data_IF_274482820967
#
_entry.id   IF_274482820967
#
_cell.length_a   1.000
_cell.length_b   1.000
_cell.length_c   1.000
_cell.angle_alpha   90.00
_cell.angle_beta   90.00
_cell.angle_gamma   90.00
#
_symmetry.space_group_name_H-M   'P 1'
#
loop_
_entity.id
_entity.type
_entity.pdbx_description
1 polymer ?
#
# COMPACT_ATOMS: atom_id res chain seq x y z
N UNK A 1 28.21 25.35 -6.00
CA UNK A 1 29.19 24.30 -6.12
C UNK A 1 28.41 23.50 -4.88
N UNK A 2 28.58 22.28 -5.42
CA UNK A 2 28.07 21.11 -4.41
C UNK A 2 28.46 21.46 -3.21
N UNK A 3 27.97 21.02 -1.80
CA UNK A 3 28.76 21.32 -0.32
C UNK A 3 29.10 19.57 -0.55
N UNK A 4 30.43 19.60 0.05
CA UNK A 4 31.54 18.29 -0.01
C UNK A 4 30.60 17.30 0.59
N UNK A 5 29.54 17.56 1.64
CA UNK A 5 28.58 16.93 2.72
C UNK A 5 27.39 15.99 1.05
N UNK A 6 27.05 16.67 -0.01
CA UNK A 6 26.37 16.20 -1.44
C UNK A 6 27.05 15.46 -1.84
N UNK A 7 28.73 15.30 -1.54
CA UNK A 7 29.02 13.88 -2.38
C UNK A 7 29.07 13.12 -1.41
N UNK A 8 29.29 12.84 -0.12
CA UNK A 8 29.60 11.96 0.56
C UNK A 8 27.80 11.32 0.98
N UNK A 9 26.83 11.57 0.51
CA UNK A 9 25.47 11.83 0.45
C UNK A 9 25.39 10.72 -0.82
N UNK A 10 25.55 10.73 -1.97
CA UNK A 10 25.42 10.42 -3.14
C UNK A 10 25.39 8.39 -3.01
N UNK A 11 26.46 8.34 -2.61
CA UNK A 11 26.30 6.85 -2.35
C UNK A 11 25.00 6.20 -1.24
N UNK A 12 24.43 6.80 -0.36
CA UNK A 12 23.02 6.15 0.48
C UNK A 12 21.99 6.91 -0.30
N UNK A 13 21.66 7.89 -1.19
CA UNK A 13 20.84 8.57 -2.27
C UNK A 13 20.77 7.22 -3.48
N UNK A 14 21.93 7.08 -3.80
CA UNK A 14 21.51 5.94 -4.90
C UNK A 14 20.95 4.69 -4.70
N UNK A 15 21.78 4.38 -3.20
CA UNK A 15 21.39 3.04 -2.58
C UNK A 15 19.68 2.95 -1.68
N UNK A 16 19.61 4.36 -1.90
CA UNK A 16 17.63 4.77 -1.53
C UNK A 16 16.71 4.09 -2.90
N UNK A 17 17.46 4.46 -4.09
CA UNK A 17 16.70 4.41 -5.23
C UNK A 17 16.80 3.00 -6.20
N UNK A 18 17.87 2.72 -5.73
CA UNK A 18 17.64 0.87 -5.95
C UNK A 18 16.81 0.17 -5.15
N UNK A 19 16.71 0.22 -3.62
CA UNK A 19 15.29 -0.57 -3.17
C UNK A 19 13.95 -0.23 -3.38
N UNK A 20 13.88 1.61 -3.89
CA UNK A 20 12.62 1.79 -5.09
C UNK A 20 12.13 1.24 -6.53
N UNK A 21 13.19 0.32 -7.20
CA UNK A 21 13.21 0.06 -8.18
C UNK A 21 12.07 -1.41 -8.09
N UNK A 22 11.83 -2.26 -6.49
CA UNK A 22 10.60 -2.88 -6.54
C UNK A 22 9.75 -2.80 -6.77
N UNK A 23 9.02 -2.91 -7.63
CA UNK A 23 7.16 -2.97 -7.89
C UNK A 23 6.84 -3.24 -6.62
N UNK A 24 5.36 -2.18 -6.36
CA UNK A 24 4.64 -1.75 -5.00
C UNK A 24 3.48 -3.23 -5.51
N UNK A 25 4.06 -3.96 -6.43
CA UNK A 25 2.61 -4.92 -6.43
C UNK A 25 3.69 -6.79 -6.87
N UNK A 26 2.93 -7.71 -6.74
CA UNK A 26 3.22 -8.92 -7.58
C UNK A 26 1.68 -9.53 -7.88
N UNK A 27 2.52 -10.60 -8.62
CA UNK A 27 1.14 -11.06 -9.18
C UNK A 27 1.48 -13.03 -9.58
N UNK A 28 0.48 -13.48 -9.92
CA UNK A 28 1.13 -14.90 -10.41
C UNK A 28 0.23 -15.77 -10.80
N UNK A 29 -0.09 -17.55 -10.98
CA UNK A 29 -0.77 -18.07 -10.63
C UNK A 29 -0.68 -19.41 -9.25
N UNK A 30 -1.59 -19.89 -8.54
CA UNK A 30 -1.14 -20.81 -7.35
C UNK A 30 -2.00 -21.85 -7.17
N UNK A 31 -1.59 -23.05 -7.39
CA UNK A 31 -2.35 -24.73 -7.47
C UNK A 31 -2.66 -24.80 -6.26
N UNK A 32 -3.89 -25.48 -6.23
CA UNK A 32 -4.94 -25.90 -5.04
C UNK A 32 -5.60 -26.72 -5.58
N UNK A 33 -6.41 -27.69 -4.60
CA UNK A 33 -6.95 -28.39 -4.67
C UNK A 33 -8.41 -28.50 -5.24
N UNK A 34 -9.31 -28.75 -6.11
CA UNK A 34 -10.66 -28.23 -6.48
C UNK A 34 -11.24 -28.49 -5.47
N UNK A 35 -11.09 -29.24 -4.13
CA UNK A 35 -12.01 -28.78 -2.80
C UNK A 35 -12.08 -27.74 -2.37
N UNK A 36 -10.92 -27.05 -2.69
CA UNK A 36 -10.51 -25.58 -2.10
C UNK A 36 -11.43 -24.87 -2.45
N UNK A 37 -11.73 -24.76 -3.84
CA UNK A 37 -12.52 -23.73 -4.61
C UNK A 37 -13.57 -24.34 -4.58
N UNK A 38 -14.53 -24.47 -3.70
CA UNK A 38 -16.30 -24.69 -3.48
C UNK A 38 -16.81 -23.62 -2.30
N UNK A 39 -17.39 -23.14 -3.16
CA UNK A 39 -17.91 -21.65 -2.40
C UNK A 39 -19.37 -21.98 -2.28
N UNK A 40 -19.98 -21.67 -1.13
CA UNK A 40 -21.62 -21.93 -1.00
C UNK A 40 -21.61 -20.18 -0.80
N UNK A 41 -22.87 -19.97 -1.29
CA UNK A 41 -23.91 -18.31 -1.04
C UNK A 41 -25.06 -18.87 -0.92
N UNK A 42 -25.87 -17.59 -0.08
CA UNK A 42 -27.01 -16.90 0.00
C UNK A 42 -27.78 -16.97 -1.35
N UNK A 43 -29.18 -17.62 -2.04
CA UNK A 43 -29.61 -17.05 -3.01
C UNK A 43 -31.07 -16.74 -2.49
N UNK A 44 -31.28 -15.56 -2.12
CA UNK A 44 -32.58 -15.25 -1.27
C UNK A 44 -32.91 -16.45 -0.33
N UNK A 45 -33.82 -17.16 -0.19
CA UNK A 45 -33.60 -18.20 1.36
C UNK A 45 -32.89 -19.09 1.03
N UNK A 46 -32.56 -19.32 -0.32
CA UNK A 46 -31.92 -20.98 -0.11
C UNK A 46 -30.74 -20.64 -0.71
N UNK A 47 -29.46 -21.39 -0.55
CA UNK A 47 -27.85 -21.58 -0.13
C UNK A 47 -27.56 -22.60 -1.64
N UNK A 48 -26.90 -22.19 -2.66
CA UNK A 48 -26.10 -22.75 -3.59
C UNK A 48 -24.96 -22.87 -3.20
N UNK A 49 -23.94 -23.52 -4.48
CA UNK A 49 -23.05 -23.79 -4.10
C UNK A 49 -22.53 -24.27 -5.54
N UNK A 50 -20.70 -23.21 -6.00
CA UNK A 50 -20.13 -23.21 -7.41
C UNK A 50 -19.16 -24.19 -6.71
N UNK A 51 -18.52 -25.30 -7.56
CA UNK A 51 -17.49 -26.42 -7.54
C UNK A 51 -16.67 -25.39 -9.12
N UNK A 52 -15.50 -24.22 -8.79
CA UNK A 52 -14.75 -23.48 -9.95
C UNK A 52 -14.62 -24.36 -10.65
N UNK A 53 -13.45 -25.29 -10.08
CA UNK A 53 -12.80 -25.98 -11.38
C UNK A 53 -13.78 -26.95 -12.36
N UNK A 54 -14.79 -26.79 -12.72
CA UNK A 54 -15.83 -27.27 -13.18
C UNK A 54 -17.42 -26.42 -13.57
N UNK A 55 -16.96 -25.31 -12.88
CA UNK A 55 -18.14 -24.05 -12.68
C UNK A 55 -18.99 -23.75 -14.25
N UNK A 56 -20.17 -24.29 -14.59
CA UNK A 56 -21.02 -23.85 -15.73
C UNK A 56 -21.57 -22.09 -15.79
N UNK A 57 -21.74 -21.79 -16.87
CA UNK A 57 -22.53 -20.71 -17.19
C UNK A 57 -23.76 -20.14 -16.47
N UNK A 58 -24.20 -21.60 -16.30
CA UNK A 58 -25.62 -20.91 -15.48
C UNK A 58 -25.46 -21.10 -14.02
N UNK A 59 -24.54 -21.75 -13.46
CA UNK A 59 -24.25 -21.68 -12.26
C UNK A 59 -23.47 -20.06 -11.35
N UNK A 60 -22.67 -19.95 -12.85
CA UNK A 60 -21.94 -18.49 -12.73
C UNK A 60 -23.23 -17.15 -13.21
N UNK A 61 -24.33 -17.35 -13.50
CA UNK A 61 -25.28 -16.43 -13.73
C UNK A 61 -26.30 -16.64 -12.30
N UNK A 62 -26.24 -17.60 -11.85
CA UNK A 62 -26.91 -17.69 -10.41
C UNK A 62 -26.30 -17.14 -9.32
N UNK A 63 -24.88 -16.96 -9.49
CA UNK A 63 -23.66 -16.21 -8.33
C UNK A 63 -24.61 -14.85 -9.05
N UNK A 64 -24.39 -14.44 -10.23
CA UNK A 64 -24.44 -13.06 -10.28
C UNK A 64 -25.54 -12.91 -10.00
N UNK A 65 -26.46 -12.74 -9.91
CA UNK A 65 -28.25 -12.43 -9.82
C UNK A 65 -28.49 -12.53 -7.95
N UNK A 66 -27.72 -13.65 -6.91
CA UNK A 66 -26.99 -13.34 -6.23
C UNK A 66 -26.25 -12.14 -5.06
N UNK A 67 -25.73 -11.46 -6.14
CA UNK A 67 -24.88 -10.43 -6.17
C UNK A 67 -25.75 -9.19 -5.96
N UNK A 68 -25.28 -8.57 -4.71
CA UNK A 68 -26.05 -6.69 -5.00
C UNK A 68 -24.98 -5.84 -5.81
N UNK A 69 -25.57 -5.10 -6.31
CA UNK A 69 -24.98 -3.83 -7.14
C UNK A 69 -23.57 -3.11 -5.90
N UNK A 70 -22.43 -2.99 -6.68
CA UNK A 70 -21.24 -2.72 -5.68
C UNK A 70 -20.87 -1.24 -5.99
N UNK A 71 -20.78 -1.02 -4.88
CA UNK A 71 -20.36 0.46 -4.20
C UNK A 71 -19.13 0.93 -4.45
N UNK A 72 -19.04 2.02 -4.34
CA UNK A 72 -17.20 2.80 -4.05
C UNK A 72 -17.36 3.92 -3.23
N UNK A 73 -16.03 3.67 -2.34
CA UNK A 73 -15.96 4.98 -1.80
C UNK A 73 -15.82 6.42 -2.45
N UNK A 74 -16.31 7.63 -1.46
CA UNK A 74 -16.10 9.10 -2.16
C UNK A 74 -16.17 9.74 -0.80
N UNK A 75 -15.06 10.40 -0.53
CA UNK A 75 -15.62 11.17 0.87
C UNK A 75 -15.93 10.80 1.88
N UNK A 76 -15.24 9.30 2.43
CA UNK A 76 -16.08 8.61 3.48
C UNK A 76 -17.58 8.39 3.43
N UNK A 77 -18.23 7.78 1.77
CA UNK A 77 -19.53 7.59 2.09
C UNK A 77 -19.42 6.56 1.00
N UNK A 78 -20.30 5.51 0.95
CA UNK A 78 -20.94 4.51 -0.22
C UNK A 78 -21.60 5.25 -1.18
N UNK A 79 -20.99 5.03 -2.55
CA UNK A 79 -21.41 5.83 -3.76
C UNK A 79 -21.72 4.43 -4.70
N UNK A 80 -23.25 3.93 -5.15
CA UNK A 80 -23.35 3.61 -6.28
C UNK A 80 -23.46 4.31 -7.85
N UNK A 81 -22.31 4.32 -8.93
CA UNK A 81 -22.43 4.82 -10.05
C UNK A 81 -22.32 3.52 -10.96
N UNK A 82 -22.82 3.06 -11.59
CA UNK A 82 -22.66 2.20 -12.62
C UNK A 82 -21.52 3.01 -13.74
N UNK A 83 -21.64 4.09 -14.06
CA UNK A 83 -20.37 4.41 -14.98
C UNK A 83 -18.84 4.21 -14.63
N UNK A 84 -18.87 4.56 -12.75
CA UNK A 84 -17.77 4.44 -12.45
C UNK A 84 -17.31 3.04 -11.77
N UNK A 85 -18.15 2.40 -11.65
CA UNK A 85 -18.30 0.73 -11.23
C UNK A 85 -19.27 -0.12 -11.70
N UNK A 86 -19.38 -0.92 -12.18
CA UNK A 86 -20.42 -1.68 -12.20
C UNK A 86 -19.43 -3.30 -12.06
N UNK A 87 -20.18 -3.74 -10.99
CA UNK A 87 -19.93 -5.25 -11.05
C UNK A 87 -20.62 -5.88 -9.65
N UNK A 88 -20.90 -7.05 -9.57
CA UNK A 88 -21.69 -7.62 -8.51
C UNK A 88 -20.74 -8.22 -6.99
N UNK A 89 -21.56 -7.67 -5.69
CA UNK A 89 -20.23 -7.58 -4.57
C UNK A 89 -21.33 -8.56 -3.54
N UNK A 90 -20.44 -9.63 -3.12
CA UNK A 90 -20.98 -9.99 -1.73
C UNK A 90 -20.38 -10.11 -0.43
N UNK A 91 -20.90 -9.41 0.78
CA UNK A 91 -20.30 -9.56 1.82
C UNK A 91 -19.98 -11.07 2.43
N UNK A 92 -19.27 -11.22 3.29
CA UNK A 92 -18.60 -12.20 4.55
C UNK A 92 -19.36 -12.96 4.86
N UNK A 93 -20.68 -12.23 5.36
CA UNK A 93 -22.00 -13.02 5.88
C UNK A 93 -22.60 -13.93 4.91
N UNK A 94 -22.49 -13.59 3.59
CA UNK A 94 -23.52 -14.18 2.45
C UNK A 94 -22.82 -15.71 1.89
N UNK A 95 -21.35 -15.38 1.78
CA UNK A 95 -21.17 -16.96 1.30
C UNK A 95 -19.27 -17.45 2.27
N UNK A 96 -19.40 -18.64 1.85
CA UNK A 96 -18.37 -19.22 2.24
C UNK A 96 -17.21 -20.39 1.06
N UNK A 97 -16.34 -19.88 1.00
CA UNK A 97 -15.22 -20.63 0.43
C UNK A 97 -14.24 -21.56 1.01
N UNK A 98 -13.62 -22.94 0.71
CA UNK A 98 -12.98 -23.63 1.49
C UNK A 98 -11.31 -23.27 1.50
N UNK A 99 -11.05 -22.55 0.87
CA UNK A 99 -10.00 -21.83 0.25
C UNK A 99 -9.75 -20.78 1.74
N UNK A 100 -8.10 -21.58 1.87
CA UNK A 100 -7.48 -20.63 2.80
C UNK A 100 -6.01 -20.43 2.66
N UNK A 101 -6.08 -18.94 2.51
CA UNK A 101 -4.46 -18.30 1.64
C UNK A 101 -3.27 -18.85 2.57
N UNK A 102 -3.70 -19.23 4.07
CA UNK A 102 -2.35 -19.59 5.48
C UNK A 102 -2.50 -20.89 5.02
N UNK A 103 -3.18 -22.00 5.18
CA UNK A 103 -3.42 -23.02 5.01
C UNK A 103 -2.23 -23.57 4.08
N UNK A 104 -2.63 -22.61 2.64
CA UNK A 104 -1.85 -23.22 1.20
C UNK A 104 -0.71 -22.26 1.02
N UNK A 105 -0.13 -21.51 1.90
CA UNK A 105 1.11 -21.32 2.06
C UNK A 105 0.73 -19.59 1.22
N UNK A 106 -0.12 -19.52 0.51
CA UNK A 106 -0.35 -18.20 -0.72
C UNK A 106 0.47 -16.52 0.45
N UNK A 107 0.13 -17.19 1.39
CA UNK A 107 0.40 -15.55 2.41
C UNK A 107 1.66 -15.27 2.53
N UNK A 108 2.48 -16.75 2.47
CA UNK A 108 4.21 -16.61 2.67
C UNK A 108 4.65 -15.77 1.34
N UNK A 109 4.02 -16.57 0.45
CA UNK A 109 4.24 -15.93 -1.47
C UNK A 109 4.19 -14.75 -1.43
N UNK A 110 3.11 -14.25 -1.20
CA UNK A 110 2.81 -13.10 -0.96
C UNK A 110 3.57 -12.09 -0.09
N UNK A 111 4.10 -12.64 1.24
CA UNK A 111 5.05 -11.90 1.40
C UNK A 111 6.14 -11.88 1.46
N UNK A 112 7.16 -12.73 0.49
CA UNK A 112 8.12 -13.48 -0.20
C UNK A 112 8.23 -12.11 -1.29
N UNK A 113 7.13 -12.32 -2.27
CA UNK A 113 6.88 -11.45 -2.98
C UNK A 113 7.03 -10.09 -3.20
N UNK A 114 6.03 -9.45 -2.40
CA UNK A 114 5.37 -7.87 -2.55
C UNK A 114 6.60 -7.31 -1.19
N UNK A 115 7.26 -8.31 -0.22
CA UNK A 115 7.93 -7.10 0.43
C UNK A 115 9.29 -7.69 0.56
N UNK A 116 10.05 -6.49 0.67
CA UNK A 116 11.48 -6.92 0.51
C UNK A 116 12.06 -8.16 1.02
N UNK A 117 12.98 -9.23 0.23
CA UNK A 117 12.80 -10.30 0.43
C UNK A 117 14.56 -10.60 1.59
N UNK A 118 13.96 -11.26 2.59
CA UNK A 118 15.29 -11.62 3.05
C UNK A 118 15.24 -10.52 4.18
N UNK A 119 14.81 -9.54 4.02
CA UNK A 119 14.70 -8.21 5.27
C UNK A 119 13.85 -7.83 5.80
N UNK A 120 12.60 -8.25 5.72
CA UNK A 120 11.21 -7.93 6.16
C UNK A 120 10.79 -9.28 7.07
N UNK A 121 11.09 -9.21 8.29
CA UNK A 121 10.77 -10.26 9.36
C UNK A 121 9.07 -10.26 9.55
N UNK A 122 8.74 -9.29 9.36
CA UNK A 122 7.22 -9.10 9.83
C UNK A 122 6.50 -10.00 9.23
N UNK A 123 5.49 -10.31 9.70
CA UNK A 123 4.60 -11.54 9.82
C UNK A 123 3.55 -10.71 8.82
N UNK A 124 2.80 -11.84 8.08
CA UNK A 124 1.32 -10.73 7.79
C UNK A 124 0.03 -11.88 7.77
N UNK A 125 -0.74 -11.03 7.73
CA UNK A 125 -2.35 -11.64 8.25
C UNK A 125 -3.34 -11.47 6.54
N UNK A 126 -3.65 -12.15 5.98
CA UNK A 126 -4.54 -11.81 4.96
C UNK A 126 -6.09 -11.94 5.77
N UNK A 127 -6.83 -10.75 5.97
CA UNK A 127 -8.43 -10.94 6.11
C UNK A 127 -9.50 -10.79 5.03
N UNK A 128 -9.96 -11.92 5.48
CA UNK A 128 -11.13 -12.04 3.76
C UNK A 128 -11.87 -10.73 4.23
N UNK A 129 -12.41 -10.21 2.84
CA UNK A 129 -13.04 -8.71 2.48
C UNK A 129 -14.49 -9.01 1.97
N UNK A 130 -14.03 -9.35 0.23
CA UNK A 130 -15.34 -9.35 -0.14
C UNK A 130 -15.16 -10.41 -1.19
N UNK A 131 -16.26 -11.11 -1.83
CA UNK A 131 -16.45 -11.68 -3.65
C UNK A 131 -16.77 -10.42 -4.61
N UNK A 132 -16.37 -10.54 -5.13
CA UNK A 132 -16.92 -9.40 -6.58
C UNK A 132 -16.88 -10.03 -8.21
N UNK A 133 -18.04 -9.91 -8.57
CA UNK A 133 -18.52 -11.02 -9.76
C UNK A 133 -18.57 -10.01 -11.09
N UNK A 134 -17.83 -10.17 -11.95
CA UNK A 134 -17.71 -9.36 -13.10
C UNK A 134 -18.06 -9.83 -14.14
N UNK A 135 -19.37 -9.72 -14.52
CA UNK A 135 -20.21 -10.36 -16.10
C UNK A 135 -20.16 -9.82 -17.31
N UNK A 136 -20.01 -9.97 -18.48
CA UNK A 136 -20.04 -9.69 -19.47
C UNK A 136 -21.56 -9.06 -19.86
N UNK A 137 -22.73 -9.04 -18.95
CA UNK A 137 -24.00 -8.78 -19.91
C UNK A 137 -23.89 -7.12 -20.00
N UNK A 138 -24.99 -6.87 -21.24
CA UNK A 138 -24.88 -5.35 -21.24
C UNK A 138 -23.83 -4.95 -21.81
N UNK A 139 -23.22 -4.00 -21.26
CA UNK A 139 -21.93 -3.67 -21.91
C UNK A 139 -20.51 -3.95 -21.26
N UNK A 140 -20.87 -5.19 -20.16
CA UNK A 140 -20.21 -6.00 -19.62
C UNK A 140 -19.48 -5.02 -18.56
N UNK A 141 -19.22 -5.50 -17.29
CA UNK A 141 -18.66 -4.87 -15.97
C UNK A 141 -17.12 -4.65 -15.93
N UNK A 142 -16.64 -3.69 -15.22
CA UNK A 142 -15.47 -2.52 -14.84
C UNK A 142 -15.33 -2.21 -13.29
N UNK A 143 -14.52 -1.67 -13.02
CA UNK A 143 -14.40 -0.53 -11.78
C UNK A 143 -13.12 0.71 -12.63
N UNK A 144 -13.35 1.51 -12.50
CA UNK A 144 -12.21 2.80 -12.90
C UNK A 144 -11.01 2.91 -12.28
N UNK A 145 -10.23 3.64 -12.14
CA UNK A 145 -9.16 3.77 -11.49
C UNK A 145 -9.39 4.61 -9.77
N UNK A 146 -8.75 3.91 -8.88
CA UNK A 146 -9.10 3.98 -7.56
C UNK A 146 -7.32 4.12 -6.80
N UNK A 147 -7.77 3.68 -5.52
CA UNK A 147 -6.89 3.27 -4.44
C UNK A 147 -7.52 3.37 -3.46
N UNK A 148 -7.27 2.31 -3.02
CA UNK A 148 -7.61 1.34 -1.64
C UNK A 148 -8.21 2.42 -0.83
N UNK A 149 -8.97 2.63 0.30
CA UNK A 149 -9.44 3.38 1.20
C UNK A 149 -9.12 2.55 2.91
N UNK A 150 -8.01 3.06 3.34
CA UNK A 150 -7.25 1.95 4.13
C UNK A 150 -8.34 1.70 5.79
N UNK A 151 -8.73 0.52 6.10
CA UNK A 151 -9.60 -0.39 6.57
C UNK A 151 -9.24 -0.59 8.24
N UNK A 152 -7.78 -0.05 8.57
CA UNK A 152 -7.47 -0.20 10.04
C UNK A 152 -5.70 0.35 9.81
N UNK A 153 -5.17 0.67 11.02
CA UNK A 153 -4.10 0.88 10.67
C UNK A 153 -2.57 0.41 10.78
N UNK A 154 -3.14 -0.60 10.44
CA UNK A 154 -2.43 -1.71 9.79
C UNK A 154 -1.87 -2.40 8.29
N UNK A 155 -3.13 -1.72 8.24
CA UNK A 155 -3.12 -2.31 6.67
C UNK A 155 -2.52 -1.94 6.06
N UNK A 156 -1.57 -3.06 5.04
CA UNK A 156 -0.48 -2.52 3.89
C UNK A 156 -0.94 -2.56 2.59
N UNK A 157 -1.91 -3.29 2.51
CA UNK A 157 -2.13 -3.68 0.89
C UNK A 157 -3.81 -4.34 0.89
N UNK A 158 -3.71 -5.50 -0.64
CA UNK A 158 -4.33 -6.12 -0.32
C UNK A 158 -4.01 -7.06 -1.47
N UNK A 159 -4.78 -8.37 -1.62
CA UNK A 159 -4.50 -9.36 -2.41
C UNK A 159 -5.70 -9.40 -2.98
N UNK A 160 -6.02 -10.06 -4.25
CA UNK A 160 -6.98 -10.09 -5.31
C UNK A 160 -6.53 -11.53 -5.54
N UNK A 161 -7.69 -12.71 -4.96
CA UNK A 161 -7.44 -13.89 -5.54
C UNK A 161 -8.46 -14.03 -6.77
N UNK A 162 -8.06 -14.39 -7.82
CA UNK A 162 -9.56 -14.60 -8.83
C UNK A 162 -9.72 -16.28 -9.31
N UNK A 163 -10.85 -16.64 -9.12
CA UNK A 163 -11.46 -17.74 -9.17
C UNK A 163 -11.27 -18.27 -10.51
N UNK A 164 -10.85 -19.53 -10.65
CA UNK A 164 -10.82 -20.27 -11.63
C UNK A 164 -12.14 -20.53 -13.14
N UNK A 165 -12.49 -19.03 -13.60
CA UNK A 165 -13.72 -19.25 -14.69
C UNK A 165 -13.35 -18.43 -15.99
N UNK A 166 -14.23 -19.19 -17.00
CA UNK A 166 -13.27 -18.88 -18.59
C UNK A 166 -14.40 -17.30 -18.54
N UNK A 167 -13.27 -15.82 -18.65
CA UNK A 167 -13.70 -15.17 -19.16
C UNK A 167 -12.34 -14.26 -20.13
N UNK A 168 -12.62 -13.26 -20.72
CA UNK A 168 -11.90 -12.25 -21.62
C UNK A 168 -12.06 -10.94 -21.26
N UNK A 169 -11.15 -10.16 -21.31
CA UNK A 169 -11.05 -8.48 -20.48
C UNK A 169 -10.89 -9.05 -19.28
N UNK A 170 -11.14 -8.03 -18.58
CA UNK A 170 -11.48 -7.88 -17.25
C UNK A 170 -9.90 -7.75 -16.44
N UNK A 171 -9.04 -7.15 -16.82
CA UNK A 171 -7.43 -6.95 -16.49
C UNK A 171 -7.62 -6.12 -15.77
N UNK A 172 -6.73 -6.56 -14.91
CA UNK A 172 -6.25 -5.32 -13.26
C UNK A 172 -4.47 -4.32 -13.60
N UNK A 173 -5.05 -3.30 -13.86
CA UNK A 173 -4.63 -2.33 -14.34
C UNK A 173 -4.12 -1.68 -12.85
N UNK A 174 -2.82 -2.01 -12.75
CA UNK A 174 -1.84 -0.84 -11.35
C UNK A 174 -1.34 -0.12 -11.99
N UNK A 175 -1.10 1.22 -11.29
CA UNK A 175 -0.33 2.07 -11.41
C UNK A 175 0.50 2.72 -10.15
N UNK A 176 1.40 3.05 -10.05
CA UNK A 176 2.68 3.41 -9.11
C UNK A 176 3.46 4.61 -9.46
N UNK A 177 3.75 5.47 -9.09
CA UNK A 177 5.16 6.32 -9.46
C UNK A 177 5.86 6.20 -10.94
N UNK A 178 4.48 6.60 -11.75
CA UNK A 178 5.03 6.78 -13.16
C UNK A 178 4.98 4.92 -13.84
N UNK A 179 4.73 3.94 -12.98
CA UNK A 179 5.81 2.54 -14.02
C UNK A 179 3.67 2.27 -13.72
N UNK A 180 3.39 1.09 -14.75
CA UNK A 180 2.00 0.32 -14.82
C UNK A 180 2.09 -0.89 -15.16
N UNK A 181 1.31 -1.55 -14.91
CA UNK A 181 1.03 -3.02 -15.10
C UNK A 181 -0.28 -3.57 -15.40
N UNK A 182 -0.16 -4.65 -16.25
CA UNK A 182 -1.86 -5.07 -16.78
C UNK A 182 -1.63 -6.47 -16.10
N UNK A 183 -2.54 -7.07 -15.25
CA UNK A 183 -2.38 -8.87 -15.13
C UNK A 183 -3.75 -9.06 -15.41
N UNK A 184 -3.92 -9.87 -16.83
CA UNK A 184 -4.99 -10.71 -17.77
C UNK A 184 -5.26 -11.75 -16.94
N UNK A 185 -6.12 -12.02 -15.58
CA UNK A 185 -6.46 -13.69 -15.71
C UNK A 185 -7.28 -14.52 -16.53
N UNK A 186 -7.98 -14.26 -17.48
CA UNK A 186 -8.54 -14.83 -18.53
C UNK A 186 -7.25 -15.25 -19.31
N UNK A 187 -6.48 -14.63 -19.41
CA UNK A 187 -5.52 -15.31 -20.65
C UNK A 187 -4.26 -16.54 -20.00
N UNK A 188 -4.26 -15.74 -18.73
CA UNK A 188 -3.77 -17.33 -17.71
C UNK A 188 -4.31 -18.73 -17.46
N UNK A 189 -5.71 -18.40 -17.50
CA UNK A 189 -6.48 -19.36 -17.15
C UNK A 189 -6.61 -19.84 -18.90
N UNK A 190 -6.20 -19.63 -19.70
CA UNK A 190 -6.49 -20.11 -21.50
C UNK A 190 -5.44 -20.97 -21.57
N UNK A 191 -4.93 -20.71 -20.52
CA UNK A 191 -2.88 -21.56 -20.92
C UNK A 191 -3.36 -22.88 -20.32
N UNK A 192 -3.92 -23.88 -20.90
CA UNK A 192 -3.50 -25.44 -20.07
C UNK A 192 -3.72 -25.38 -18.73
N UNK A 193 -4.01 -24.91 -18.06
CA UNK A 193 -4.13 -24.84 -16.64
C UNK A 193 -4.61 -26.19 -15.91
N UNK A 194 -3.92 -26.92 -14.86
CA UNK A 194 -5.09 -28.08 -14.25
C UNK A 194 -5.80 -27.16 -13.24
N UNK A 195 -7.68 -27.83 -13.63
CA UNK A 195 -8.48 -27.52 -12.71
C UNK A 195 -8.67 -26.61 -11.35
N UNK A 196 -7.13 -26.50 -10.76
CA UNK A 196 -7.44 -26.22 -9.02
C UNK A 196 -6.15 -24.68 -9.27
N UNK A 197 -5.78 -24.27 -10.60
CA UNK A 197 -5.14 -23.16 -10.43
C UNK A 197 -5.76 -22.12 -9.98
N UNK A 198 -5.62 -20.85 -9.07
CA UNK A 198 -6.00 -19.70 -9.10
C UNK A 198 -5.13 -18.98 -9.76
N UNK A 199 -5.46 -17.64 -10.36
CA UNK A 199 -4.50 -16.49 -9.82
C UNK A 199 -4.45 -15.51 -9.28
N UNK A 200 -3.45 -14.44 -8.67
CA UNK A 200 -3.75 -13.43 -7.58
C UNK A 200 -2.64 -12.53 -8.49
N UNK A 201 -3.24 -11.26 -7.84
CA UNK A 201 -2.38 -9.80 -7.50
C UNK A 201 -2.52 -9.57 -6.51
N UNK A 202 -1.06 -9.28 -5.53
CA UNK A 202 -1.07 -8.46 -4.87
C UNK A 202 -0.45 -7.28 -4.64
N UNK A 203 -0.70 -6.19 -4.32
CA UNK A 203 -0.37 -4.96 -4.33
C UNK A 203 -0.42 -3.65 -2.87
N UNK A 204 0.28 -3.15 -2.82
CA UNK A 204 0.32 -2.02 -1.78
C UNK A 204 -0.94 -1.02 -2.04
N UNK A 205 -1.57 -0.55 -0.44
CA UNK A 205 -2.76 0.17 -0.73
C UNK A 205 -2.65 1.60 -1.26
N UNK A 206 -1.58 2.50 -1.43
CA UNK A 206 -1.53 3.70 -2.20
C UNK A 206 -1.13 3.28 -3.82
N UNK A 207 -1.41 1.88 -4.21
CA UNK A 207 -1.75 1.50 -5.54
C UNK A 207 -2.73 1.97 -6.58
N UNK A 208 -3.02 2.91 -7.41
CA UNK A 208 -3.61 2.91 -8.47
C UNK A 208 -4.03 2.26 -9.13
N UNK A 209 -5.34 1.52 -8.98
CA UNK A 209 -5.49 0.20 -9.43
C UNK A 209 -6.91 0.53 -10.53
N UNK A 210 -7.57 -0.41 -11.86
CA UNK A 210 -8.50 -0.12 -12.12
C UNK A 210 -8.82 -1.52 -12.72
N UNK A 211 -10.17 -1.85 -12.96
CA UNK A 211 -10.64 -3.77 -13.27
C UNK A 211 -11.19 -3.09 -15.18
N UNK A 212 -10.28 -3.42 -16.07
CA UNK A 212 -10.47 -3.39 -17.38
C UNK A 212 -12.22 -4.11 -17.49
N UNK A 213 -12.92 -3.02 -18.34
CA UNK A 213 -14.13 -4.29 -18.55
C UNK A 213 -13.93 -5.69 -19.36
N UNK A 214 -15.07 -6.95 -18.47
CA UNK A 214 -15.17 -7.72 -18.82
C UNK A 214 -15.81 -8.25 -20.21
N UNK A 215 -15.36 -8.88 -21.85
CA UNK A 215 -15.56 -8.62 -22.38
C UNK A 215 -16.91 -9.94 -22.77
N UNK A 216 -16.21 -11.25 -22.22
CA UNK A 216 -16.55 -12.27 -22.27
C UNK A 216 -16.92 -13.04 -20.78
N UNK A 217 -17.64 -14.40 -20.90
CA UNK A 217 -17.55 -14.72 -19.41
C UNK A 217 -17.16 -14.24 -18.23
N UNK A 218 -17.11 -14.38 -17.11
CA UNK A 218 -17.80 -13.98 -15.84
C UNK A 218 -16.04 -14.15 -14.95
N UNK A 219 -15.74 -12.87 -14.44
CA UNK A 219 -14.51 -12.63 -13.55
C UNK A 219 -15.08 -12.66 -11.78
N UNK A 220 -14.78 -14.11 -11.37
CA UNK A 220 -14.90 -14.06 -9.85
C UNK A 220 -13.72 -13.88 -9.20
N UNK A 221 -13.89 -12.94 -8.23
CA UNK A 221 -12.67 -12.43 -7.29
C UNK A 221 -13.33 -12.25 -5.63
N UNK A 222 -12.34 -13.18 -5.15
CA UNK A 222 -12.50 -12.49 -3.19
C UNK A 222 -11.04 -11.27 -3.19
N UNK A 223 -10.96 -10.61 -2.18
CA UNK A 223 -10.25 -9.44 -2.00
C UNK A 223 -9.69 -9.69 -0.88
N UNK A 224 -8.96 -9.98 -0.09
CA UNK A 224 -8.07 -9.84 1.08
C UNK A 224 -7.54 -8.59 1.41
N UNK A 225 -8.00 -8.31 2.34
CA UNK A 225 -6.85 -6.96 3.27
C UNK A 225 -5.52 -6.97 3.54
N UNK A 226 -4.06 -7.11 3.51
CA UNK A 226 -3.21 -7.24 3.90
C UNK A 226 -2.68 -6.51 5.24
N UNK A 227 -2.42 -7.27 6.12
CA UNK A 227 -1.89 -6.86 7.42
C UNK A 227 -0.90 -7.30 8.00
N UNK A 228 0.10 -5.85 8.26
CA UNK A 228 1.25 -6.51 9.54
C UNK A 228 0.62 -7.42 10.37
N UNK A 229 0.92 -8.42 11.04
CA UNK A 229 0.23 -9.04 12.25
C UNK A 229 1.60 -8.70 13.51
N UNK A 230 0.54 -8.35 14.50
CA UNK A 230 1.02 -8.15 16.20
C UNK A 230 2.34 -9.21 16.57
N UNK A 231 3.36 -8.91 17.03
CA UNK A 231 4.05 -9.60 17.30
C UNK A 231 3.73 -11.17 18.42
N UNK A 232 2.77 -11.07 18.68
CA UNK A 232 2.39 -12.09 19.17
C UNK A 232 1.80 -12.81 18.74
N UNK A 233 1.43 -12.50 17.42
CA UNK A 233 0.62 -13.44 16.02
C UNK A 233 1.97 -14.09 15.62
N UNK A 234 2.99 -13.02 15.46
CA UNK A 234 4.05 -13.27 14.42
C UNK A 234 5.09 -14.77 14.93
N UNK A 235 4.79 -14.84 16.61
CA UNK A 235 5.17 -15.78 17.08
C UNK A 235 4.86 -17.44 16.93
N UNK A 236 4.13 -17.23 16.17
CA UNK A 236 2.92 -18.71 16.24
C UNK A 236 3.57 -19.14 14.58
N UNK A 237 3.72 -18.07 13.57
CA UNK A 237 4.04 -18.55 12.11
C UNK A 237 5.54 -18.71 12.10
N UNK A 238 6.73 -18.71 12.54
CA UNK A 238 7.70 -18.78 11.68
C UNK A 238 8.37 -20.13 12.02
N UNK A 239 8.68 -20.57 10.80
CA UNK A 239 10.44 -21.59 11.17
C UNK A 239 11.06 -20.04 11.14
N UNK A 240 12.61 -20.79 11.45
CA UNK A 240 14.07 -19.18 11.82
C UNK A 240 14.35 -19.16 10.02
N UNK A 241 14.14 -18.09 9.76
CA UNK A 241 15.30 -17.70 8.28
C UNK A 241 16.43 -17.66 9.16
N UNK A 242 17.30 -18.21 8.45
CA UNK A 242 18.91 -18.16 8.43
C UNK A 242 19.48 -16.75 8.00
N UNK A 243 20.03 -15.68 8.83
CA UNK A 243 21.05 -14.55 8.34
C UNK A 243 19.76 -13.71 7.64
N UNK A 244 20.17 -11.91 7.96
CA UNK A 244 19.23 -11.65 7.57
C UNK A 244 20.69 -11.07 5.87
N UNK A 245 19.62 -10.72 4.94
CA UNK A 245 20.20 -10.80 3.85
C UNK A 245 21.19 -8.92 3.98
N UNK A 246 21.94 -8.68 3.89
CA UNK A 246 22.70 -7.44 3.99
C UNK A 246 22.07 -6.31 2.93
N UNK A 247 21.04 -5.80 3.26
CA UNK A 247 20.46 -4.37 2.34
C UNK A 247 21.48 -3.75 1.54
N UNK A 248 21.87 -3.51 0.67
CA UNK A 248 22.64 -2.63 0.40
C UNK A 248 22.30 -0.95 0.92
N UNK A 249 21.39 -0.04 1.39
CA UNK A 249 20.88 0.51 1.80
C UNK A 249 21.96 0.76 3.45
N UNK A 250 21.80 -0.65 4.00
CA UNK A 250 22.56 -0.76 5.40
C UNK A 250 23.79 -0.76 5.28
N UNK A 251 24.48 -1.05 3.97
CA UNK A 251 26.02 -1.15 3.71
C UNK A 251 26.17 0.28 3.63
N UNK A 252 25.45 0.85 2.59
CA UNK A 252 25.90 2.48 2.54
C UNK A 252 26.09 3.23 3.71
N UNK A 253 24.74 3.12 4.35
CA UNK A 253 24.45 3.61 6.00
C UNK A 253 25.62 3.21 6.80
N UNK A 254 26.30 2.09 6.90
CA UNK A 254 27.66 1.99 7.84
C UNK A 254 28.54 2.62 7.29
N UNK A 255 28.84 2.57 5.84
CA UNK A 255 30.12 2.88 5.61
C UNK A 255 30.39 4.51 5.73
N UNK A 256 28.97 4.74 5.22
CA UNK A 256 28.79 7.10 5.73
C UNK A 256 28.91 7.36 7.22
N UNK A 257 28.20 6.58 7.82
CA UNK A 257 28.49 6.62 9.23
C UNK A 257 29.88 6.49 10.22
N UNK A 258 30.96 5.49 9.32
CA UNK A 258 31.83 5.29 9.77
C UNK A 258 32.91 6.35 9.16
N UNK A 259 32.97 7.51 8.68
CA UNK A 259 33.71 8.22 8.03
C UNK A 259 33.15 9.58 9.13
N UNK A 260 34.74 9.69 9.61
CA UNK A 260 34.85 10.89 10.75
C UNK A 260 34.56 12.20 10.45
N UNK A 261 34.15 12.26 8.69
CA UNK A 261 34.52 14.01 7.95
C UNK A 261 32.55 13.78 7.89
N UNK A 262 31.90 13.06 8.21
CA UNK A 262 30.21 13.04 8.22
C UNK A 262 29.70 13.10 9.11
N UNK A 263 28.75 14.55 9.47
CA UNK A 263 28.44 14.78 10.10
C UNK A 263 28.81 15.50 11.96
N UNK A 264 30.24 15.48 11.58
CA UNK A 264 31.43 15.39 13.22
C UNK A 264 31.07 16.57 13.75
N UNK A 265 29.96 17.14 13.47
CA UNK A 265 29.13 17.86 15.08
C UNK A 265 27.65 17.45 15.49
N UNK A 266 27.94 16.25 14.50
CA UNK A 266 25.98 15.81 14.67
C UNK A 266 24.85 16.27 13.81
N UNK A 267 23.85 15.96 13.86
CA UNK A 267 22.70 16.41 13.05
C UNK A 267 21.81 15.52 12.31
N UNK A 268 21.00 15.26 11.33
CA UNK A 268 19.66 14.80 11.10
C UNK A 268 19.76 14.22 9.59
N UNK A 269 19.18 12.94 8.99
CA UNK A 269 19.19 13.04 7.83
C UNK A 269 17.78 12.73 7.89
N UNK A 270 17.15 13.72 6.55
CA UNK A 270 15.73 13.61 5.88
C UNK A 270 15.75 12.87 4.86
N UNK A 271 14.27 11.87 4.89
CA UNK A 271 14.11 10.66 4.29
C UNK A 271 13.00 10.94 3.86
N UNK A 272 12.14 11.55 2.48
CA UNK A 272 10.62 11.69 1.99
C UNK A 272 10.23 10.57 1.76
N UNK A 273 9.32 9.95 2.66
CA UNK A 273 8.25 8.92 2.17
C UNK A 273 8.13 8.29 0.84
N UNK A 274 7.99 7.05 0.44
CA UNK A 274 7.68 6.84 -1.12
C UNK A 274 6.17 6.40 -1.24
N UNK A 275 5.84 5.68 -0.07
CA UNK A 275 4.48 5.72 -0.07
C UNK A 275 3.29 6.86 0.46
N UNK A 276 2.31 6.40 0.43
CA UNK A 276 0.99 6.79 1.21
C UNK A 276 0.82 5.64 2.12
N UNK A 277 0.17 6.66 3.46
CA UNK A 277 0.07 5.85 4.73
C UNK A 277 -0.66 6.72 5.63
N UNK A 278 -2.16 6.12 6.02
CA UNK A 278 -3.52 5.87 6.35
C UNK A 278 -3.12 7.46 7.67
N UNK A 279 -3.49 8.44 7.11
CA UNK A 279 -3.49 9.77 8.66
C UNK A 279 -4.97 9.44 9.29
N UNK A 280 -5.70 9.28 10.18
CA UNK A 280 -6.93 9.42 10.52
C UNK A 280 -7.12 10.76 10.80
N UNK A 281 -8.35 11.50 10.08
CA UNK A 281 -8.88 12.56 10.06
C UNK A 281 -10.05 12.63 11.29
N UNK A 282 -9.94 11.23 12.19
CA UNK A 282 -10.68 11.84 13.74
C UNK A 282 -10.19 12.91 14.47
N UNK A 283 -10.96 14.24 14.05
CA UNK A 283 -10.94 15.16 15.08
C UNK A 283 -10.49 15.11 16.47
N UNK A 284 -11.34 13.82 17.04
CA UNK A 284 -11.14 13.44 18.55
C UNK A 284 -10.14 12.29 18.85
N UNK A 285 -9.59 11.39 17.65
CA UNK A 285 -8.22 10.85 17.79
C UNK A 285 -7.23 11.45 18.42
N UNK A 286 -6.56 10.92 19.39
CA UNK A 286 -4.85 10.86 20.07
C UNK A 286 -4.29 9.62 18.95
N UNK A 287 -3.48 10.88 17.27
CA UNK A 287 -2.95 10.28 16.58
C UNK A 287 -1.65 9.88 17.03
N UNK A 288 -1.05 8.84 17.24
CA UNK A 288 0.47 8.98 17.36
C UNK A 288 0.96 8.05 16.14
N UNK A 289 1.95 9.09 15.20
CA UNK A 289 2.48 8.72 14.29
C UNK A 289 3.82 7.74 14.56
N UNK A 290 3.94 7.63 15.69
CA UNK A 290 4.69 6.62 15.79
C UNK A 290 4.33 5.12 15.73
N UNK A 291 2.76 5.23 15.66
CA UNK A 291 2.14 3.90 15.22
C UNK A 291 2.13 3.57 13.43
N UNK A 292 2.69 4.26 12.91
CA UNK A 292 3.09 4.10 11.27
C UNK A 292 4.05 3.68 11.16
N UNK A 293 5.38 3.80 12.20
CA UNK A 293 6.22 2.97 11.90
C UNK A 293 6.04 1.60 11.63
N UNK A 294 5.60 1.25 12.23
CA UNK A 294 4.74 -0.44 12.47
C UNK A 294 4.37 -1.17 11.20
N UNK A 295 3.92 0.15 10.52
CA UNK A 295 3.08 -0.54 8.83
C UNK A 295 4.06 0.45 7.71
N UNK A 296 5.65 0.75 7.75
CA UNK A 296 6.14 1.18 6.64
C UNK A 296 5.83 0.23 5.33
N UNK A 297 6.19 0.39 3.83
CA UNK A 297 6.01 -0.22 2.89
C UNK A 297 7.38 0.12 2.24
N UNK A 298 7.83 -0.90 1.45
CA UNK A 298 8.99 -0.65 0.52
C UNK A 298 10.02 -0.39 1.05
N UNK A 299 10.66 0.49 0.03
CA UNK A 299 11.97 1.25 0.41
C UNK A 299 11.80 2.08 2.19
N UNK A 300 10.63 2.62 2.66
CA UNK A 300 10.59 3.30 3.53
C UNK A 300 10.61 2.47 5.20
N UNK A 301 10.24 1.18 4.99
CA UNK A 301 10.53 0.34 5.69
C UNK A 301 11.97 -0.13 5.97
N UNK A 302 12.79 -0.29 4.70
CA UNK A 302 14.20 -0.60 4.87
C UNK A 302 15.20 0.74 5.06
N UNK A 303 14.62 1.66 5.08
CA UNK A 303 15.45 2.83 5.51
C UNK A 303 15.50 2.89 6.75
N UNK A 304 14.19 2.45 8.04
CA UNK A 304 14.03 2.91 9.02
C UNK A 304 14.35 1.53 9.88
N UNK A 305 14.78 0.40 9.28
CA UNK A 305 14.99 -0.86 9.56
C UNK A 305 16.45 -0.41 9.17
N UNK A 306 17.13 -0.55 8.55
CA UNK A 306 19.07 0.32 8.43
C UNK A 306 19.18 0.90 9.81
N UNK A 307 18.33 2.66 9.96
CA UNK A 307 18.69 3.09 10.63
C UNK A 307 18.35 3.30 11.84
N UNK A 308 17.85 1.79 12.61
CA UNK A 308 17.87 1.18 13.82
C UNK A 308 19.01 0.11 13.85
N UNK A 309 19.12 -0.66 12.87
CA UNK A 309 20.08 -1.63 12.93
C UNK A 309 21.65 -0.66 13.62
N UNK A 310 22.13 0.48 13.14
CA UNK A 310 23.20 1.46 12.86
C UNK A 310 22.85 1.75 14.18
N UNK A 311 22.12 2.22 15.22
CA UNK A 311 21.48 2.47 16.38
C UNK A 311 21.23 3.97 16.18
N UNK A 312 20.63 4.42 15.16
CA UNK A 312 19.92 5.79 15.21
C UNK A 312 18.46 6.14 15.55
N UNK A 313 18.53 7.09 16.34
CA UNK A 313 16.88 7.02 16.41
C UNK A 313 15.95 7.43 15.14
N UNK A 314 14.86 7.14 14.91
CA UNK A 314 13.92 7.43 13.74
C UNK A 314 12.55 8.23 14.58
N UNK A 315 11.89 8.86 13.71
CA UNK A 315 10.61 9.70 13.77
C UNK A 315 10.13 10.10 12.68
N UNK A 316 8.65 10.10 12.38
CA UNK A 316 8.02 10.63 11.20
C UNK A 316 7.68 11.80 11.88
N UNK A 317 7.85 12.71 10.73
CA UNK A 317 7.17 13.79 10.74
C UNK A 317 6.38 14.16 9.48
N UNK A 318 5.27 15.57 9.81
CA UNK A 318 4.57 15.70 8.18
C UNK A 318 5.19 17.14 7.96
N UNK A 319 4.66 17.23 6.88
CA UNK A 319 5.45 18.52 6.35
C UNK A 319 3.86 19.25 5.59
N UNK A 320 3.65 20.22 5.99
CA UNK A 320 2.61 20.99 5.19
C UNK A 320 3.57 22.01 4.23
N UNK A 321 2.79 21.59 3.36
CA UNK A 321 3.18 23.80 2.23
C UNK A 321 1.88 24.52 2.59
N UNK A 322 2.51 25.45 3.01
CA UNK A 322 1.63 26.51 3.67
C UNK A 322 1.70 27.86 2.64
N UNK A 323 1.13 28.75 2.45
CA UNK A 323 0.70 29.89 2.10
C UNK A 323 2.28 30.17 1.18
N UNK A 324 2.43 30.35 0.61
CA UNK A 324 3.19 30.93 -0.68
C UNK A 324 4.74 29.96 -0.27
N UNK A 325 4.30 28.85 -0.89
CA UNK A 325 5.68 28.01 -0.65
C UNK A 325 6.48 27.79 0.43
N UNK A 326 6.07 27.93 1.66
CA UNK A 326 6.73 27.92 3.02
C UNK A 326 6.38 26.50 3.46
N UNK A 327 7.48 25.96 4.14
CA UNK A 327 7.04 24.62 4.63
C UNK A 327 7.18 24.36 5.50
N UNK A 328 6.43 24.11 6.75
CA UNK A 328 6.17 23.90 8.21
C UNK A 328 6.50 22.15 8.35
N UNK A 329 7.29 21.90 9.35
CA UNK A 329 7.00 20.15 9.97
C UNK A 329 6.34 20.36 11.42
N UNK A 330 5.65 19.07 11.46
CA UNK A 330 4.75 19.22 12.54
C UNK A 330 5.23 17.20 13.47
N UNK A 331 5.13 17.54 14.17
CA UNK A 331 4.97 16.35 15.33
C UNK A 331 3.75 15.23 15.30
N UNK A 332 2.97 15.97 15.21
CA UNK A 332 1.15 14.99 14.69
C UNK A 332 0.66 15.73 13.30
N UNK A 333 -0.46 15.35 13.00
CA UNK A 333 -1.01 16.09 11.87
C UNK A 333 -2.14 16.98 12.96
N UNK A 334 -2.09 17.85 11.64
CA UNK A 334 -3.14 19.42 11.78
C UNK A 334 -4.48 18.58 11.53
N UNK A 335 -5.77 18.79 12.64
CA UNK A 335 -7.08 18.27 12.31
C UNK A 335 -7.57 19.71 12.42
N UNK A 336 -8.69 20.21 11.93
CA UNK A 336 -9.43 21.26 12.37
C UNK A 336 -9.59 22.43 11.83
N UNK A 337 -8.03 22.94 10.66
CA UNK A 337 -7.83 23.86 10.25
C UNK A 337 -9.17 24.45 9.12
N UNK A 338 -9.99 25.29 9.27
CA UNK A 338 -10.90 25.89 8.03
C UNK A 338 -10.52 26.03 7.01
N UNK A 339 -11.02 26.03 5.94
CA UNK A 339 -10.48 26.59 4.66
C UNK A 339 -10.42 28.23 4.51
N UNK A 340 -10.31 28.60 5.75
CA UNK A 340 -10.12 30.08 5.64
C UNK A 340 -9.04 30.56 6.64
N UNK A 341 -7.75 30.02 6.40
CA UNK A 341 -6.64 30.37 7.51
C UNK A 341 -5.82 31.27 6.68
N UNK A 342 -5.77 32.97 7.55
CA UNK A 342 -5.11 34.08 6.30
C UNK A 342 -3.57 33.72 6.61
N UNK A 343 -3.26 32.92 7.98
CA UNK A 343 -1.39 32.77 8.43
C UNK A 343 -1.76 31.44 8.70
N UNK A 344 -1.54 29.97 7.15
CA UNK A 344 -1.50 29.36 7.92
C UNK A 344 0.09 28.72 8.55
N UNK A 345 1.28 29.42 8.44
CA UNK A 345 2.42 29.06 8.77
C UNK A 345 2.73 29.64 10.08
N UNK A 346 1.46 30.81 11.06
CA UNK A 346 1.33 31.02 12.35
C UNK A 346 0.88 30.30 12.81
N UNK A 347 -0.51 29.56 12.26
CA UNK A 347 -1.19 28.84 12.90
C UNK A 347 -0.47 27.22 13.43
N UNK A 348 0.25 27.03 12.27
CA UNK A 348 0.81 26.05 12.44
C UNK A 348 2.00 25.66 13.52
N UNK A 349 3.00 26.88 13.49
CA UNK A 349 3.90 27.03 14.34
C UNK A 349 3.63 27.31 15.80
N UNK A 350 1.98 28.48 15.79
CA UNK A 350 1.39 28.54 17.89
C UNK A 350 0.60 27.20 18.39
N UNK A 351 -0.09 26.68 17.50
CA UNK A 351 -1.36 26.25 17.96
C UNK A 351 -0.77 24.29 17.36
N UNK A 352 -0.04 24.21 16.51
CA UNK A 352 0.48 23.14 16.51
C UNK A 352 2.16 22.56 16.67
N UNK A 353 3.33 23.70 17.19
CA UNK A 353 4.22 23.78 17.41
C UNK A 353 5.03 23.07 16.32
N UNK A 354 4.85 23.82 15.16
CA UNK A 354 5.13 23.38 14.29
C UNK A 354 6.64 23.94 13.73
N UNK A 355 7.63 23.59 12.90
CA UNK A 355 9.00 24.46 12.60
C UNK A 355 8.98 24.87 11.96
N UNK A 356 8.95 25.86 11.12
CA UNK A 356 9.62 26.38 9.30
C UNK A 356 10.68 25.64 9.33
N UNK A 357 10.58 25.00 8.24
CA UNK A 357 11.88 23.99 7.62
C UNK A 357 12.34 24.91 6.45
N UNK A 358 11.08 25.60 5.49
CA UNK A 358 11.77 26.11 4.15
C UNK A 358 11.09 27.61 4.33
N UNK A 359 11.68 28.63 4.11
CA UNK A 359 11.43 30.17 3.55
C UNK A 359 11.56 30.32 1.89
N UNK A 360 10.11 30.49 1.50
CA UNK A 360 10.82 30.96 -0.14
C UNK A 360 11.67 31.70 0.07
N UNK A 361 12.62 32.24 -0.96
CA UNK A 361 13.53 33.37 -1.33
C UNK A 361 12.61 34.55 -1.22
N UNK A 362 11.46 34.84 -1.81
CA UNK A 362 11.00 35.95 -1.73
C UNK A 362 10.93 36.60 -0.50
N UNK A 363 10.80 36.16 0.43
CA UNK A 363 10.74 36.22 1.96
C UNK A 363 11.40 35.72 2.56
N UNK A 364 12.47 35.14 2.26
CA UNK A 364 14.07 35.28 3.08
C UNK A 364 14.21 36.39 4.09
N UNK A 365 14.53 37.59 2.89
CA UNK A 365 14.85 39.14 3.40
C UNK A 365 14.45 39.36 4.67
N UNK A 366 12.94 39.23 4.82
CA UNK A 366 11.99 40.09 5.61
C UNK A 366 11.87 39.15 6.69
N UNK A 367 12.10 38.18 6.96
CA UNK A 367 11.95 36.71 7.90
C UNK A 367 13.35 35.99 8.25
N UNK A 368 14.91 37.32 8.57
CA UNK A 368 15.80 36.24 8.23
C UNK A 368 15.93 35.49 9.59
N UNK A 369 15.16 35.40 10.64
CA UNK A 369 15.39 35.11 12.37
C UNK A 369 14.75 33.62 12.03
N UNK A 370 13.76 33.49 10.80
CA UNK A 370 12.95 32.58 10.43
C UNK A 370 13.76 31.63 9.57
N UNK A 371 14.36 32.44 8.45
CA UNK A 371 15.28 31.76 7.38
C UNK A 371 17.06 31.52 8.07
N UNK A 372 17.54 31.66 9.48
CA UNK A 372 18.48 31.60 10.47
C UNK A 372 18.49 30.55 11.35
N UNK A 373 17.00 30.29 11.77
CA UNK A 373 17.18 29.02 12.49
C UNK A 373 16.95 27.84 11.94
N UNK A 374 17.25 28.03 10.33
CA UNK A 374 17.02 26.83 9.31
C UNK A 374 17.26 25.01 9.73
N UNK A 375 16.71 24.53 9.89
CA UNK A 375 16.40 23.38 10.06
C UNK A 375 17.46 22.51 8.88
N UNK A 376 17.86 23.28 7.70
CA UNK A 376 18.81 23.34 6.53
C UNK A 376 20.11 23.09 6.86
N UNK A 377 20.57 23.29 7.94
CA UNK A 377 21.96 23.13 8.69
C UNK A 377 21.64 21.79 9.38
N UNK A 378 21.17 21.87 10.37
CA UNK A 378 20.72 20.43 11.28
C UNK A 378 20.69 18.67 10.26
N UNK A 379 19.41 19.50 9.16
CA UNK A 379 18.38 17.58 8.34
C UNK A 379 19.36 18.24 7.19
N UNK A 380 19.92 16.90 6.78
CA UNK A 380 20.26 16.80 5.07
C UNK A 380 19.36 15.48 4.69
N UNK A 381 18.76 16.22 3.66
CA UNK A 381 17.64 15.67 2.62
C UNK A 381 18.06 14.70 1.86
N UNK A 382 18.73 13.06 2.28
CA UNK A 382 18.59 12.12 1.39
C UNK A 382 18.38 11.73 -0.29
N UNK A 383 16.46 12.01 0.49
CA UNK A 383 15.44 12.03 -0.56
C UNK A 383 15.16 13.08 -1.28
N UNK A 384 14.74 13.26 -2.32
CA UNK A 384 14.26 15.20 -1.98
C UNK A 384 12.80 14.60 -1.59
N UNK A 385 12.78 16.16 -1.50
CA UNK A 385 11.93 16.63 -0.35
C UNK A 385 9.93 16.78 -0.76
N UNK A 386 10.56 16.79 -2.23
CA UNK A 386 9.11 16.21 -3.19
C UNK A 386 9.64 16.03 -4.26
N UNK A 387 8.97 15.50 -5.26
CA UNK A 387 8.64 15.47 -6.77
C UNK A 387 7.52 16.05 -7.25
#
# INVERSE_FOLDING_TARGET
MSSPLNVLLKPLADAVKECGKKAPWCSGTWDVSPDDLKLYFDYGTDIRSIQFANATEAQLDELVRACQPATFGANQEDVLDENYRKAGKMDLSHFSINFNPERLGLALEVKSRLLVPDADERSIKLEPYKLNVYDYTGKGSFFKAHKDTPRGEKMFGSVVVVLPTAHEGGGLLLRHDGSEMVFDSGKEFAVGKPPGAIAFVAFYSDVEHEVQQVTSGHRVTITYNLYFADEREALVLAPAALTPAVDQFSVSLKNILANPEFFSKGGLLGFGLKHQYPLSSDKRGNFDLKNLLTCLKGEDAVILRACKEHGLTASLKIIYDANDGWLVMCDRPVVGLSYQVDDLVGDLASDFGGVCIWVPPSDAEYYQEQAAREWRKTVKWVTPMQA
#
